data_IF_863566277793
#
_entry.id   IF_863566277793
#
_cell.length_a   1.000
_cell.length_b   1.000
_cell.length_c   1.000
_cell.angle_alpha   90.00
_cell.angle_beta   90.00
_cell.angle_gamma   90.00
#
_symmetry.space_group_name_H-M   'P 1'
#
loop_
_entity.id
_entity.type
_entity.pdbx_description
1 polymer ?
#
# COMPACT_ATOMS: atom_id res chain seq x y z
N UNK A 1 -13.23 -8.34 12.70
CA UNK A 1 -12.70 -7.19 13.05
C UNK A 1 -12.41 -6.19 12.22
N UNK A 2 -12.84 -4.92 12.44
CA UNK A 2 -12.95 -3.98 11.68
C UNK A 2 -12.16 -2.93 11.85
N UNK A 3 -11.11 -3.19 12.78
CA UNK A 3 -10.35 -1.57 12.91
C UNK A 3 -9.23 -1.41 12.16
N UNK A 4 -9.18 -1.77 11.17
CA UNK A 4 -8.52 -1.13 9.99
C UNK A 4 -9.42 -0.58 9.21
N UNK A 5 -10.73 -1.62 8.93
CA UNK A 5 -11.66 -0.30 7.88
C UNK A 5 -12.28 0.88 9.10
N UNK A 6 -11.99 0.65 9.96
CA UNK A 6 -12.26 2.51 10.96
C UNK A 6 -11.19 3.20 11.00
N UNK A 7 -9.89 2.96 11.02
CA UNK A 7 -8.58 3.59 10.66
C UNK A 7 -9.26 4.24 9.18
N UNK A 8 -8.79 3.67 8.14
CA UNK A 8 -8.87 4.25 6.98
C UNK A 8 -10.04 4.91 6.98
N UNK A 9 -11.43 5.23 7.29
CA UNK A 9 -12.52 5.79 6.97
C UNK A 9 -11.65 7.60 8.11
N UNK A 10 -11.45 6.71 9.02
CA UNK A 10 -10.91 8.27 10.09
C UNK A 10 -9.65 8.57 9.27
N UNK A 11 -9.15 8.48 8.22
CA UNK A 11 -8.16 8.76 7.74
C UNK A 11 -8.65 9.30 6.53
N UNK A 12 -9.82 9.51 5.64
CA UNK A 12 -10.56 10.30 4.61
C UNK A 12 -10.76 8.93 3.46
N UNK A 13 -10.02 7.87 3.32
CA UNK A 13 -10.13 6.36 2.57
C UNK A 13 -11.82 6.34 2.64
N UNK A 14 -11.62 6.57 1.35
CA UNK A 14 -13.56 6.36 0.50
C UNK A 14 -13.54 4.71 0.97
N UNK A 15 -15.09 4.55 1.57
CA UNK A 15 -15.73 3.35 1.67
C UNK A 15 -15.34 2.20 1.48
N UNK A 16 -15.30 2.09 0.05
CA UNK A 16 -15.15 1.34 -0.91
C UNK A 16 -13.78 0.90 -1.01
N UNK A 17 -12.69 1.38 -1.00
CA UNK A 17 -11.44 1.40 -0.85
C UNK A 17 -11.13 1.06 0.12
N UNK A 18 -11.51 1.14 1.55
CA UNK A 18 -11.69 0.90 2.91
C UNK A 18 -12.35 -0.73 3.27
N UNK A 19 -13.22 -0.81 2.54
CA UNK A 19 -13.74 -2.20 2.68
C UNK A 19 -12.75 -3.36 1.94
N UNK A 20 -12.06 -2.76 0.85
CA UNK A 20 -11.26 -3.68 -0.17
C UNK A 20 -10.26 -4.12 0.84
N UNK A 21 -9.34 -3.26 1.39
CA UNK A 21 -8.35 -3.12 2.00
C UNK A 21 -8.65 -3.88 2.88
N UNK A 22 -9.22 -4.15 3.99
CA UNK A 22 -9.84 -4.88 4.88
C UNK A 22 -9.94 -6.32 4.73
N UNK A 23 -11.37 -6.31 3.58
CA UNK A 23 -10.72 -7.89 2.66
C UNK A 23 -9.21 -8.10 2.28
N UNK A 24 -8.43 -7.63 1.98
CA UNK A 24 -6.65 -8.03 1.58
C UNK A 24 -5.99 -8.53 2.89
N UNK A 25 -6.41 -7.71 3.79
CA UNK A 25 -5.71 -7.99 5.34
C UNK A 25 -6.26 -9.23 5.70
N UNK A 26 -7.68 -9.54 5.75
CA UNK A 26 -8.20 -10.53 6.27
C UNK A 26 -7.66 -11.80 5.52
N UNK A 27 -7.82 -11.66 4.46
CA UNK A 27 -7.35 -12.78 2.88
C UNK A 27 -6.06 -13.10 3.56
N UNK A 28 -5.16 -12.12 3.40
CA UNK A 28 -3.85 -12.50 3.68
C UNK A 28 -3.38 -12.86 5.26
N UNK A 29 -4.32 -12.63 6.06
CA UNK A 29 -3.69 -12.85 7.53
C UNK A 29 -3.22 -12.07 8.29
N UNK A 30 -2.99 -11.33 7.61
CA UNK A 30 -2.34 -9.94 8.52
C UNK A 30 -2.89 -9.14 9.74
N UNK A 31 -2.06 -9.60 10.92
CA UNK A 31 -2.35 -9.38 12.28
C UNK A 31 -2.10 -8.22 12.81
N UNK A 32 -1.39 -7.21 11.50
CA UNK A 32 -1.19 -5.91 12.17
C UNK A 32 -1.37 -5.37 10.83
N UNK A 33 -1.51 -3.46 11.53
CA UNK A 33 -1.58 -2.95 10.55
C UNK A 33 -1.24 -1.63 11.30
N UNK A 34 -0.60 -0.31 10.47
CA UNK A 34 0.06 0.65 10.55
C UNK A 34 -0.19 1.57 9.46
N UNK A 35 -0.72 2.67 9.78
CA UNK A 35 -0.94 4.04 8.89
C UNK A 35 0.50 4.78 8.79
N UNK A 36 0.99 5.37 7.74
CA UNK A 36 2.17 5.80 7.33
C UNK A 36 3.32 5.62 8.24
N UNK A 37 3.31 4.40 8.66
CA UNK A 37 4.39 3.62 9.31
C UNK A 37 4.71 2.05 8.42
N UNK A 38 6.09 1.95 9.06
CA UNK A 38 6.84 0.45 8.04
C UNK A 38 6.91 -0.53 8.88
N UNK A 39 6.32 -0.45 10.17
CA UNK A 39 6.87 -1.84 11.26
C UNK A 39 5.07 -2.45 11.73
N UNK A 40 4.62 -2.53 10.84
CA UNK A 40 3.58 -3.41 10.98
C UNK A 40 3.25 -4.52 9.54
N UNK A 41 2.71 -5.86 9.92
CA UNK A 41 2.67 -6.43 8.34
C UNK A 41 1.93 -5.86 7.47
N UNK A 42 0.95 -5.16 7.18
CA UNK A 42 0.05 -4.30 6.39
C UNK A 42 0.34 -2.74 6.69
N UNK A 43 1.00 -2.15 5.91
CA UNK A 43 1.38 -0.63 5.59
C UNK A 43 0.89 0.10 4.72
N UNK A 44 -0.29 1.37 5.62
CA UNK A 44 -0.61 1.90 4.74
C UNK A 44 -0.27 3.57 4.31
N UNK A 45 0.10 3.61 3.16
CA UNK A 45 0.57 5.13 3.29
C UNK A 45 -0.68 6.15 2.22
N UNK A 46 -0.48 6.89 2.89
CA UNK A 46 -1.53 7.91 2.79
C UNK A 46 -1.00 8.90 1.61
N UNK A 47 -2.17 9.58 0.96
CA UNK A 47 -1.83 10.49 -0.59
C UNK A 47 -1.15 11.83 0.01
N UNK A 48 -1.08 12.30 1.09
CA UNK A 48 -0.54 13.24 2.00
C UNK A 48 0.88 13.48 1.68
N UNK A 49 1.63 12.56 2.20
CA UNK A 49 2.70 11.85 2.76
C UNK A 49 3.85 12.55 1.59
N UNK A 50 4.57 13.54 1.55
CA UNK A 50 5.34 13.72 0.85
C UNK A 50 6.47 12.44 0.26
N UNK A 51 7.09 12.91 -1.31
CA UNK A 51 7.51 11.90 -1.82
C UNK A 51 8.59 11.14 -1.20
N UNK A 52 9.34 12.11 -0.37
CA UNK A 52 10.99 11.38 0.08
C UNK A 52 10.52 10.60 1.40
N UNK A 53 9.81 10.74 1.93
CA UNK A 53 9.18 9.77 3.49
C UNK A 53 8.20 8.55 2.30
N UNK A 54 7.07 9.12 1.67
CA UNK A 54 7.05 7.45 1.14
C UNK A 54 7.91 6.66 0.54
N UNK A 55 9.33 7.21 -0.27
CA UNK A 55 9.89 6.20 -0.73
C UNK A 55 10.71 5.52 0.32
N UNK A 56 11.20 6.27 1.21
CA UNK A 56 11.89 5.73 2.68
C UNK A 56 11.07 4.87 3.69
N UNK A 57 9.71 4.83 3.51
CA UNK A 57 8.96 3.78 4.12
C UNK A 57 8.59 2.43 3.41
N UNK A 58 8.34 2.46 2.08
CA UNK A 58 8.24 1.59 0.90
C UNK A 58 10.00 1.45 1.48
N UNK A 59 10.70 1.71 0.93
CA UNK A 59 11.89 0.79 1.24
C UNK A 59 12.12 -0.11 3.06
N UNK A 60 11.71 0.68 3.73
CA UNK A 60 11.40 0.36 5.37
C UNK A 60 10.71 -1.11 5.09
N UNK A 61 9.76 -1.02 4.35
CA UNK A 61 8.23 -2.14 4.46
C UNK A 61 9.35 -3.50 3.89
N UNK A 62 9.63 -2.97 2.82
CA UNK A 62 10.42 -4.49 1.65
C UNK A 62 11.23 -4.78 2.60
N UNK A 63 12.49 -4.18 3.35
CA UNK A 63 13.23 -4.83 4.41
C UNK A 63 12.84 -5.62 5.50
N UNK A 64 12.00 -5.14 6.21
CA UNK A 64 10.80 -6.03 6.94
C UNK A 64 9.96 -7.29 6.15
N UNK A 65 9.92 -7.18 5.17
CA UNK A 65 8.48 -8.25 4.13
C UNK A 65 7.53 -7.74 4.69
N UNK A 66 7.00 -6.28 5.03
CA UNK A 66 5.95 -6.01 5.61
C UNK A 66 5.45 -5.79 3.77
N UNK A 67 4.19 -5.55 3.70
CA UNK A 67 3.05 -5.00 3.00
C UNK A 67 2.67 -4.18 2.78
N UNK A 68 2.73 -2.91 1.65
CA UNK A 68 2.32 -1.73 1.09
C UNK A 68 1.28 -1.58 0.58
N UNK A 69 0.18 -0.76 0.91
CA UNK A 69 -0.73 -0.52 0.56
C UNK A 69 -0.60 1.02 0.35
N UNK A 70 -0.50 1.77 -1.25
CA UNK A 70 0.02 2.85 -1.30
C UNK A 70 -1.42 3.70 -2.22
N UNK A 71 -2.30 4.71 -1.55
CA UNK A 71 -2.94 5.44 -1.22
C UNK A 71 -3.34 6.43 -2.83
N UNK A 72 -4.35 6.05 -3.61
CA UNK A 72 -4.34 7.21 -4.71
C UNK A 72 -3.31 6.83 -5.98
N UNK A 73 -2.65 6.02 -6.34
CA UNK A 73 -1.82 5.96 -7.24
C UNK A 73 -2.04 6.59 -8.33
N UNK A 74 -2.87 7.14 -8.63
CA UNK A 74 -3.11 7.71 -9.99
C UNK A 74 -3.45 9.25 -10.50
N UNK A 75 -3.42 10.32 -8.55
CA UNK A 75 -3.54 11.45 -8.30
C UNK A 75 -3.00 12.22 -8.55
N UNK A 76 -2.88 12.69 -9.88
CA UNK A 76 -2.07 13.68 -10.72
C UNK A 76 -0.67 12.73 -10.78
N UNK A 77 -0.17 13.69 -11.60
CA UNK A 77 0.98 13.48 -12.74
C UNK A 77 2.58 12.86 -11.88
N UNK A 78 2.31 13.88 -10.91
CA UNK A 78 4.29 13.39 -9.63
C UNK A 78 3.82 12.00 -8.88
N UNK A 79 2.33 11.84 -8.41
CA UNK A 79 1.85 10.43 -8.14
C UNK A 79 2.13 9.17 -9.07
N UNK A 80 1.94 9.55 -10.17
CA UNK A 80 1.97 8.76 -11.31
C UNK A 80 3.07 8.13 -11.23
N UNK A 81 3.74 9.37 -11.37
CA UNK A 81 5.36 9.18 -11.92
C UNK A 81 5.92 8.05 -11.01
N UNK A 82 6.16 8.56 -9.26
CA UNK A 82 6.16 8.26 -8.31
C UNK A 82 5.91 6.40 -8.34
N UNK A 83 4.50 6.04 -8.63
CA UNK A 83 4.42 4.94 -8.64
C UNK A 83 5.13 3.96 -9.75
N UNK A 84 5.23 4.96 -10.56
CA UNK A 84 5.78 3.77 -11.87
C UNK A 84 7.88 3.57 -11.19
N UNK A 85 7.98 4.43 -10.76
CA UNK A 85 9.34 4.07 -10.38
C UNK A 85 10.02 3.01 -9.07
N UNK A 86 8.56 2.90 -7.88
CA UNK A 86 8.22 2.02 -7.38
C UNK A 86 8.10 0.74 -7.80
N UNK A 87 7.30 0.76 -8.66
CA UNK A 87 6.97 -0.39 -9.48
C UNK A 87 7.99 -0.87 -10.07
N UNK A 88 8.65 0.06 -11.33
CA UNK A 88 9.84 -0.08 -11.87
C UNK A 88 11.07 -1.24 -11.24
N UNK A 89 10.92 -1.08 -10.37
CA UNK A 89 12.46 -1.21 -9.18
C UNK A 89 12.08 -2.15 -7.89
N UNK A 90 10.52 -2.72 -7.85
CA UNK A 90 10.23 -3.31 -6.74
C UNK A 90 11.12 -5.12 -7.47
N UNK A 91 11.11 -5.78 -6.65
CA UNK A 91 11.10 -7.06 -7.15
C UNK A 91 10.54 -8.31 -7.09
N UNK A 92 9.49 -8.02 -6.51
CA UNK A 92 8.20 -8.98 -6.13
C UNK A 92 6.81 -8.13 -6.81
N UNK A 93 5.57 -8.96 -6.32
CA UNK A 93 4.35 -8.86 -7.18
C UNK A 93 4.13 -7.69 -6.64
N UNK A 94 2.86 -6.61 -7.89
CA UNK A 94 2.47 -5.38 -7.20
C UNK A 94 1.00 -5.09 -8.06
N UNK A 95 0.02 -4.87 -7.67
CA UNK A 95 -1.17 -5.03 -8.28
C UNK A 95 -1.77 -3.57 -7.63
N UNK A 96 -2.03 -2.66 -9.12
CA UNK A 96 -2.79 -1.36 -9.04
C UNK A 96 -4.19 -1.23 -9.81
N UNK A 97 -5.08 -0.78 -8.63
CA UNK A 97 -6.39 -1.26 -9.10
C UNK A 97 -7.06 0.77 -8.62
N UNK A 98 -6.12 1.53 -9.17
CA UNK A 98 -6.31 3.07 -9.62
C UNK A 98 -6.89 3.67 -8.28
N UNK A 99 -7.16 2.75 -7.16
CA UNK A 99 -7.47 2.99 -5.39
C UNK A 99 -6.03 3.29 -5.09
N UNK A 100 -5.55 2.24 -5.12
CA UNK A 100 -4.98 1.81 -4.13
C UNK A 100 -3.56 1.45 -5.09
N UNK A 101 -1.99 1.11 -4.89
CA UNK A 101 -1.22 0.14 -5.31
C UNK A 101 -0.65 -0.43 -3.81
N UNK A 102 -1.03 -2.01 -4.40
CA UNK A 102 -0.27 -2.93 -3.45
C UNK A 102 1.27 -3.13 -3.73
N UNK A 103 1.61 -3.63 -3.08
CA UNK A 103 3.27 -3.32 -3.18
C UNK A 103 3.36 -4.77 -1.74
N UNK A 104 3.63 -6.43 -2.48
CA UNK A 104 4.13 -7.14 -1.91
C UNK A 104 5.56 -8.04 -1.55
N UNK A 105 6.07 -8.16 -0.35
CA UNK A 105 7.35 -8.32 -0.22
C UNK A 105 7.62 -10.07 0.23
N UNK A 106 7.07 -10.61 -0.20
CA UNK A 106 6.61 -12.37 0.13
C UNK A 106 7.31 -13.25 -0.84
N UNK A 107 8.10 -13.16 -1.04
CA UNK A 107 9.00 -13.95 -2.04
C UNK A 107 8.10 -13.97 -3.86
N UNK A 108 7.39 -13.36 -3.97
CA UNK A 108 6.57 -13.62 -5.20
C UNK A 108 7.32 -13.28 -5.88
N UNK A 109 7.00 -14.05 -7.64
CA UNK A 109 7.66 -13.43 -8.52
C UNK A 109 7.45 -11.60 -8.99
N UNK A 110 8.56 -11.25 -9.88
CA UNK A 110 8.10 -9.68 -10.10
C UNK A 110 6.92 -9.83 -11.23
N UNK A 111 5.91 -9.22 -11.03
CA UNK A 111 4.90 -9.46 -11.66
C UNK A 111 4.21 -8.27 -11.63
N UNK A 112 3.25 -7.36 -12.36
CA UNK A 112 2.54 -5.97 -11.89
C UNK A 112 1.24 -6.26 -12.76
N UNK A 113 0.24 -6.15 -12.17
CA UNK A 113 -1.31 -6.49 -12.33
C UNK A 113 -2.23 -5.28 -11.99
N UNK A 114 -3.32 -4.38 -12.92
CA UNK A 114 -3.50 -3.63 -13.17
C UNK A 114 -5.24 -3.92 -13.47
N UNK A 115 -6.04 -3.74 -12.03
CA UNK A 115 -7.34 -4.67 -12.20
C UNK A 115 -8.31 -3.26 -12.13
#
# INVERSE_FOLDING_TARGET
>A
DRRLYRALRGAGVPERRAIQLQNVAIHCGYGTFGLNRADAEFCILTRDLPRAETLALVAAAGEAGHTVALMSPCEGQDRQMLCRQIVAAHRSTTVDNRGYLLIFNNNLPKQHFRI
#
